data_IF_548580243648
#
_entry.id   IF_548580243648
#
_cell.length_a   1.000
_cell.length_b   1.000
_cell.length_c   1.000
_cell.angle_alpha   90.00
_cell.angle_beta   90.00
_cell.angle_gamma   90.00
#
_symmetry.space_group_name_H-M   'P 1'
#
loop_
_entity.id
_entity.type
_entity.pdbx_description
1 polymer ?
#
# COMPACT_ATOMS: atom_id res chain seq x y z
N UNK A 1 -10.32 -5.75 6.16
CA UNK A 1 -10.91 -4.60 7.04
C UNK A 1 -12.21 -5.16 7.57
N UNK A 2 -13.25 -5.69 7.47
CA UNK A 2 -14.48 -6.46 8.42
C UNK A 2 -14.45 -7.51 9.58
N UNK A 3 -13.06 -8.32 9.16
CA UNK A 3 -12.59 -8.90 10.50
C UNK A 3 -12.06 -8.09 11.36
N UNK A 4 -11.39 -7.30 11.23
CA UNK A 4 -10.84 -6.14 12.15
C UNK A 4 -11.83 -5.10 13.23
N UNK A 5 -13.07 -5.10 12.32
CA UNK A 5 -13.72 -4.15 13.02
C UNK A 5 -15.00 -5.03 14.15
N UNK A 6 -14.83 -6.26 14.07
CA UNK A 6 -15.91 -7.23 14.19
C UNK A 6 -15.54 -7.32 15.83
N UNK A 7 -14.42 -6.95 16.21
CA UNK A 7 -13.92 -7.61 17.61
C UNK A 7 -13.85 -6.30 18.56
N UNK A 8 -14.02 -4.96 17.85
CA UNK A 8 -13.60 -4.03 19.19
C UNK A 8 -14.76 -3.35 19.33
N UNK A 9 -15.02 -2.88 20.66
CA UNK A 9 -16.19 -2.15 21.84
C UNK A 9 -16.75 -1.22 20.67
N UNK A 10 -15.61 -0.47 19.90
CA UNK A 10 -15.83 0.69 19.15
C UNK A 10 -16.95 0.62 18.16
N UNK A 11 -16.94 -0.30 17.83
CA UNK A 11 -17.77 -0.75 16.43
C UNK A 11 -19.56 -0.47 17.16
N UNK A 12 -19.69 -0.79 17.96
CA UNK A 12 -20.90 -1.25 18.69
C UNK A 12 -21.58 0.17 18.90
N UNK A 13 -20.25 1.52 19.31
CA UNK A 13 -21.05 2.36 19.38
C UNK A 13 -21.97 3.14 18.12
N UNK A 14 -22.73 4.01 18.54
CA UNK A 14 -23.36 4.84 17.27
C UNK A 14 -22.31 5.83 16.70
N UNK A 15 -22.98 6.61 15.72
CA UNK A 15 -22.26 7.51 14.98
C UNK A 15 -21.87 8.72 15.87
N UNK A 16 -23.12 9.43 16.18
CA UNK A 16 -23.21 10.18 17.26
C UNK A 16 -22.96 10.04 18.51
N UNK A 17 -22.28 8.83 19.48
CA UNK A 17 -21.18 8.80 20.57
C UNK A 17 -20.48 9.04 20.81
N UNK A 18 -19.89 8.76 19.08
CA UNK A 18 -18.28 8.50 18.83
C UNK A 18 -17.96 9.85 19.33
N UNK A 19 -16.73 10.17 20.21
CA UNK A 19 -15.97 10.92 20.84
C UNK A 19 -14.35 10.69 20.27
N UNK A 20 -13.80 11.94 19.97
CA UNK A 20 -12.28 12.12 20.02
C UNK A 20 -11.61 11.23 20.32
N UNK A 21 -11.78 10.70 21.64
CA UNK A 21 -10.94 9.77 22.77
C UNK A 21 -11.22 8.44 22.09
N UNK A 22 -12.92 8.28 21.63
CA UNK A 22 -12.64 6.86 21.45
C UNK A 22 -11.83 6.75 20.55
N UNK A 23 -12.12 7.34 19.02
CA UNK A 23 -10.92 7.21 18.12
C UNK A 23 -9.36 6.68 18.46
N UNK A 24 -8.96 7.89 19.13
CA UNK A 24 -7.31 7.68 19.40
C UNK A 24 -7.43 6.28 20.09
N UNK A 25 -8.17 6.05 21.11
CA UNK A 25 -7.75 5.08 21.71
C UNK A 25 -8.31 3.24 21.10
N UNK A 26 -9.03 3.65 19.62
CA UNK A 26 -9.19 2.64 19.00
C UNK A 26 -7.83 2.32 17.89
N UNK A 27 -7.31 3.53 17.90
CA UNK A 27 -6.02 3.76 17.25
C UNK A 27 -4.62 2.55 17.83
N UNK A 28 -4.84 3.31 19.19
CA UNK A 28 -3.54 3.05 20.34
C UNK A 28 -4.04 1.48 20.30
N UNK A 29 -5.02 0.90 20.73
CA UNK A 29 -5.06 -0.32 20.81
C UNK A 29 -4.73 -1.37 19.32
N UNK A 30 -5.26 -0.82 18.12
CA UNK A 30 -5.03 -1.06 16.95
C UNK A 30 -2.92 -1.41 16.64
N UNK A 31 -2.26 -0.44 17.06
CA UNK A 31 -1.07 -0.35 17.33
C UNK A 31 -0.41 -1.33 18.51
N UNK A 32 -1.07 -1.45 19.50
CA UNK A 32 -0.23 -1.91 20.88
C UNK A 32 -0.85 -3.35 20.73
N UNK A 33 -2.32 -3.83 20.94
CA UNK A 33 -2.38 -5.00 21.05
C UNK A 33 -2.78 -6.07 19.75
N UNK A 34 -2.92 -5.14 18.63
CA UNK A 34 -2.74 -5.90 17.21
C UNK A 34 -1.66 -5.89 16.80
N UNK A 35 -0.79 -5.25 16.49
CA UNK A 35 0.57 -5.12 16.45
C UNK A 35 0.92 -4.42 14.92
N UNK A 36 -0.30 -3.33 14.54
CA UNK A 36 -0.16 -2.62 13.30
C UNK A 36 0.52 -2.04 13.43
N UNK A 37 1.44 -1.45 11.84
CA UNK A 37 2.46 -0.81 11.18
C UNK A 37 1.50 0.84 11.85
N UNK A 38 2.00 1.55 12.02
CA UNK A 38 1.84 3.30 12.07
C UNK A 38 0.93 3.22 10.32
N UNK A 39 2.02 2.84 9.30
CA UNK A 39 1.46 2.94 7.64
C UNK A 39 -0.12 2.07 7.83
N UNK A 40 -0.28 0.92 8.02
CA UNK A 40 -1.06 0.61 8.18
C UNK A 40 -2.65 0.95 9.08
N UNK A 41 -2.28 1.78 10.02
CA UNK A 41 -3.32 2.71 11.19
C UNK A 41 -3.29 3.98 10.33
N UNK A 42 -2.22 4.29 9.95
CA UNK A 42 -2.78 5.72 8.29
C UNK A 42 -3.82 5.39 7.44
N UNK A 43 -3.80 3.96 6.76
CA UNK A 43 -4.05 3.61 6.05
C UNK A 43 -5.85 3.30 6.35
N UNK A 44 -5.92 3.04 7.25
CA UNK A 44 -7.31 2.60 8.21
C UNK A 44 -8.25 3.78 9.18
N UNK A 45 -7.18 5.02 9.02
CA UNK A 45 -7.54 6.17 9.44
C UNK A 45 -8.33 7.09 7.92
N UNK A 46 -7.29 6.88 7.49
CA UNK A 46 -7.71 7.47 5.69
C UNK A 46 -8.61 6.94 5.29
N UNK A 47 -9.32 5.81 5.71
CA UNK A 47 -11.33 5.49 5.24
C UNK A 47 -11.68 5.69 5.79
N UNK A 48 -11.42 6.01 7.59
CA UNK A 48 -13.09 5.99 8.44
C UNK A 48 -12.65 7.64 8.22
N UNK A 49 -11.62 8.69 8.11
CA UNK A 49 -11.84 10.02 8.46
C UNK A 49 -13.05 10.73 7.23
N UNK A 50 -12.71 10.56 6.07
CA UNK A 50 -13.90 10.53 5.17
C UNK A 50 -15.49 10.32 5.39
N UNK A 51 -15.31 8.81 6.07
CA UNK A 51 -16.91 8.45 6.54
C UNK A 51 -17.50 9.10 7.27
N UNK A 52 -16.38 9.33 8.36
CA UNK A 52 -16.99 10.58 9.38
C UNK A 52 -17.10 11.93 9.12
N UNK A 53 -16.33 12.44 8.23
CA UNK A 53 -16.40 13.44 7.70
C UNK A 53 -17.89 13.79 7.21
N UNK A 54 -18.40 13.13 6.19
CA UNK A 54 -19.66 12.64 5.78
C UNK A 54 -20.73 13.43 7.06
N UNK A 55 -20.71 12.39 7.76
CA UNK A 55 -21.47 12.70 8.75
C UNK A 55 -21.41 13.86 9.26
N UNK A 56 -20.16 15.04 9.62
CA UNK A 56 -20.42 16.15 9.74
C UNK A 56 -20.66 17.23 9.25
N UNK A 57 -20.66 16.82 7.57
CA UNK A 57 -21.18 17.58 6.19
C UNK A 57 -22.78 17.30 6.48
N UNK A 58 -23.60 16.20 7.41
CA UNK A 58 -24.72 15.80 7.28
C UNK A 58 -25.33 16.54 8.19
N UNK A 59 -24.55 17.60 8.95
CA UNK A 59 -24.68 17.74 10.32
C UNK A 59 -25.35 16.60 11.65
N UNK A 60 -24.82 15.50 11.17
CA UNK A 60 -25.41 14.00 12.21
C UNK A 60 -23.59 14.15 13.36
N UNK A 61 -23.06 15.13 13.12
CA UNK A 61 -22.17 15.29 13.94
C UNK A 61 -21.64 16.66 14.15
N UNK A 62 -21.25 17.55 15.35
CA UNK A 62 -20.61 18.77 15.42
C UNK A 62 -18.94 18.82 14.67
N UNK A 63 -18.22 17.68 14.83
CA UNK A 63 -16.88 17.45 15.01
C UNK A 63 -16.52 16.43 14.61
N UNK A 64 -15.76 15.99 13.44
CA UNK A 64 -15.02 14.74 13.19
C UNK A 64 -13.95 14.20 13.99
N UNK A 65 -14.30 12.65 14.63
CA UNK A 65 -13.35 12.37 15.70
C UNK A 65 -12.32 11.96 15.38
N UNK A 66 -12.18 12.00 14.01
CA UNK A 66 -10.75 11.03 13.24
C UNK A 66 -9.91 12.60 12.83
N UNK A 67 -10.63 13.95 13.17
CA UNK A 67 -9.85 14.75 12.94
C UNK A 67 -8.38 15.47 13.03
N UNK A 68 -7.91 14.53 14.10
CA UNK A 68 -6.29 15.00 14.73
C UNK A 68 -5.12 14.12 14.10
N UNK A 69 -4.18 14.75 14.82
CA UNK A 69 -2.92 14.37 13.48
C UNK A 69 -1.96 12.84 14.11
N UNK A 70 -2.16 12.36 13.73
CA UNK A 70 -1.44 10.57 13.95
C UNK A 70 -0.06 11.01 14.81
N UNK A 71 0.74 11.34 14.34
CA UNK A 71 1.81 11.42 15.05
C UNK A 71 1.93 12.32 16.43
N UNK A 72 1.13 12.76 17.12
CA UNK A 72 0.97 13.08 18.24
C UNK A 72 0.02 12.30 18.98
N UNK A 73 -0.21 10.93 18.84
CA UNK A 73 -1.09 9.80 19.07
C UNK A 73 -0.38 8.41 19.05
N UNK A 74 0.80 8.55 18.04
CA UNK A 74 0.88 6.85 17.76
C UNK A 74 2.25 7.07 17.60
N UNK A 75 3.26 6.06 17.94
CA UNK A 75 4.96 6.03 17.80
C UNK A 75 4.53 5.63 16.07
N UNK A 76 5.95 6.64 15.51
CA UNK A 76 5.73 6.65 14.09
C UNK A 76 7.51 5.21 13.82
N UNK A 77 6.45 3.96 13.53
CA UNK A 77 7.64 2.86 13.17
C UNK A 77 7.86 3.10 12.02
N UNK A 78 7.56 3.81 10.86
CA UNK A 78 8.08 3.59 9.72
C UNK A 78 9.45 4.06 9.25
N UNK A 79 9.53 2.43 9.06
CA UNK A 79 11.31 2.14 8.39
C UNK A 79 11.26 3.29 7.28
N UNK A 80 12.51 4.23 6.75
CA UNK A 80 12.21 5.12 5.62
C UNK A 80 13.48 3.95 4.90
N UNK A 81 12.33 3.74 3.54
CA UNK A 81 13.28 2.86 2.52
C UNK A 81 14.14 3.89 1.77
N UNK A 82 15.66 3.33 1.77
CA UNK A 82 16.35 4.19 0.76
C UNK A 82 16.62 3.37 -0.67
N UNK A 83 16.98 4.18 -1.53
CA UNK A 83 16.98 3.75 -3.00
C UNK A 83 18.17 3.00 -2.96
N UNK A 84 17.99 1.55 -3.80
CA UNK A 84 19.66 0.90 -4.07
C UNK A 84 20.20 1.85 -4.52
N UNK A 85 21.63 1.94 -4.27
CA UNK A 85 22.56 3.10 -5.02
C UNK A 85 23.06 1.94 -6.79
N UNK A 86 23.54 2.89 -7.38
CA UNK A 86 23.83 2.04 -8.54
C UNK A 86 25.22 0.79 -8.18
N UNK A 87 25.79 1.05 -7.45
CA UNK A 87 27.02 0.07 -7.01
C UNK A 87 26.63 -1.38 -6.60
N UNK A 88 25.25 -1.27 -5.28
CA UNK A 88 24.23 -2.26 -5.42
C UNK A 88 23.65 -2.95 -6.28
N UNK A 89 23.09 -2.33 -7.33
CA UNK A 89 22.71 -2.52 -8.27
C UNK A 89 23.28 -3.38 -8.97
N UNK A 90 24.36 -2.59 -9.93
CA UNK A 90 25.27 -3.63 -10.23
C UNK A 90 25.92 -5.13 -9.21
N UNK A 91 25.99 -4.96 -8.17
CA UNK A 91 26.08 -6.51 -7.25
C UNK A 91 25.27 -7.48 -7.97
N UNK A 92 24.02 -6.77 -7.42
CA UNK A 92 22.82 -7.57 -7.29
C UNK A 92 22.23 -8.13 -8.95
N UNK A 93 22.76 -7.35 -10.02
CA UNK A 93 23.04 -8.02 -11.37
C UNK A 93 23.92 -9.03 -11.47
N UNK A 94 25.14 -9.00 -11.22
CA UNK A 94 26.07 -10.09 -10.79
C UNK A 94 25.54 -11.54 -10.40
N UNK A 95 25.33 -11.02 -8.97
CA UNK A 95 24.95 -12.43 -8.32
C UNK A 95 23.92 -13.31 -9.26
N UNK A 96 22.42 -12.34 -9.71
CA UNK A 96 21.43 -13.01 -10.73
C UNK A 96 22.57 -13.68 -11.26
N UNK A 97 22.88 -13.32 -12.20
CA UNK A 97 23.71 -13.36 -13.46
C UNK A 97 24.56 -15.19 -13.16
N UNK A 98 25.45 -15.20 -12.54
CA UNK A 98 26.38 -16.31 -11.52
C UNK A 98 25.46 -16.98 -11.63
N UNK A 99 24.24 -16.91 -10.82
CA UNK A 99 23.49 -18.10 -9.82
C UNK A 99 22.65 -19.13 -10.84
N UNK A 100 23.04 -19.78 -10.42
CA UNK A 100 21.97 -21.39 -11.42
C UNK A 100 20.81 -21.57 -10.87
N UNK A 101 19.86 -20.95 -9.97
CA UNK A 101 19.07 -20.70 -9.55
C UNK A 101 18.06 -19.65 -10.38
N UNK A 102 18.84 -18.16 -9.91
CA UNK A 102 18.18 -17.23 -10.42
C UNK A 102 18.30 -15.90 -11.95
N UNK A 103 19.41 -16.83 -12.24
CA UNK A 103 20.20 -16.28 -13.26
C UNK A 103 18.90 -16.38 -14.46
N UNK A 104 17.58 -17.32 -14.61
CA UNK A 104 16.27 -17.29 -15.54
C UNK A 104 15.54 -15.67 -15.20
N UNK A 105 16.11 -15.11 -14.17
CA UNK A 105 15.59 -14.01 -13.87
C UNK A 105 16.05 -12.76 -14.29
N UNK A 106 17.38 -12.67 -14.69
CA UNK A 106 18.36 -11.96 -15.09
C UNK A 106 17.77 -10.97 -16.00
N UNK A 107 17.49 -11.50 -16.85
CA UNK A 107 16.70 -10.10 -18.05
C UNK A 107 15.36 -9.34 -17.19
N UNK A 108 14.66 -10.25 -16.97
CA UNK A 108 13.39 -9.29 -16.58
C UNK A 108 13.95 -8.25 -14.85
N UNK A 109 14.60 -8.78 -14.81
CA UNK A 109 15.16 -7.82 -13.24
C UNK A 109 16.03 -6.79 -13.90
N UNK A 110 16.82 -7.36 -14.77
CA UNK A 110 17.67 -5.90 -15.76
C UNK A 110 16.65 -4.93 -16.21
N UNK A 111 15.83 -5.54 -16.78
CA UNK A 111 14.56 -4.48 -17.33
C UNK A 111 14.16 -3.68 -16.53
N UNK A 112 13.52 -4.27 -15.52
CA UNK A 112 13.13 -3.58 -14.18
C UNK A 112 13.58 -2.74 -13.85
N UNK A 113 14.78 -2.94 -13.56
CA UNK A 113 16.00 -1.95 -12.60
C UNK A 113 16.04 -0.83 -13.53
N UNK A 114 16.06 -1.25 -14.79
CA UNK A 114 16.91 0.20 -16.27
C UNK A 114 15.31 0.95 -16.49
N UNK A 115 13.79 0.78 -16.76
CA UNK A 115 13.20 1.06 -17.08
C UNK A 115 12.12 1.63 -15.57
N UNK A 116 12.17 1.22 -14.99
CA UNK A 116 11.68 1.54 -13.55
C UNK A 116 10.09 1.07 -13.74
N UNK A 117 10.32 0.47 -14.31
CA UNK A 117 8.24 -0.65 -14.43
C UNK A 117 8.37 -1.28 -13.36
N UNK A 118 6.90 -1.16 -12.76
CA UNK A 118 6.24 -2.60 -12.03
C UNK A 118 6.09 -3.92 -12.25
N UNK A 119 6.44 -4.65 -12.03
CA UNK A 119 6.19 -5.92 -12.09
C UNK A 119 4.78 -6.44 -12.83
N UNK A 120 4.02 -5.85 -12.48
CA UNK A 120 2.54 -6.06 -13.02
C UNK A 120 2.43 -5.81 -14.51
N UNK A 121 3.01 -4.60 -14.70
CA UNK A 121 3.07 -3.16 -16.09
C UNK A 121 4.14 -4.46 -17.08
N UNK A 122 5.19 -4.72 -16.20
CA UNK A 122 6.17 -5.59 -17.01
C UNK A 122 5.30 -6.84 -17.38
N UNK A 123 4.64 -7.56 -16.91
CA UNK A 123 4.12 -9.32 -17.09
C UNK A 123 2.66 -8.79 -17.77
N UNK A 124 2.41 -7.50 -18.09
CA UNK A 124 1.28 -7.37 -18.98
C UNK A 124 1.65 -7.01 -20.49
N UNK A 125 2.97 -6.84 -20.61
CA UNK A 125 3.10 -6.40 -21.76
C UNK A 125 3.26 -7.15 -23.01
N UNK A 126 2.39 -7.08 -23.79
CA UNK A 126 2.78 -7.54 -25.39
C UNK A 126 3.81 -7.35 -26.31
N UNK A 127 4.22 -7.73 -27.76
CA UNK A 127 5.06 -7.48 -28.56
C UNK A 127 4.25 -6.32 -29.54
N UNK A 128 2.89 -5.90 -29.25
CA UNK A 128 2.09 -4.83 -29.74
C UNK A 128 2.84 -3.05 -28.99
N UNK A 129 3.39 -3.30 -28.07
CA UNK A 129 3.36 -2.45 -26.88
C UNK A 129 4.68 -2.14 -26.97
N UNK A 130 5.73 -2.48 -28.05
CA UNK A 130 7.37 -2.21 -27.79
C UNK A 130 7.46 -1.84 -29.36
N UNK A 131 7.46 -0.63 -29.36
CA UNK A 131 8.11 0.36 -30.67
C UNK A 131 10.07 0.39 -30.85
N UNK A 132 10.58 -0.51 -31.38
CA UNK A 132 12.11 -0.95 -31.72
C UNK A 132 12.44 0.34 -32.35
N UNK A 133 11.50 0.81 -33.61
CA UNK A 133 11.91 1.64 -34.31
C UNK A 133 12.20 2.93 -33.39
N UNK A 134 11.38 3.48 -32.59
CA UNK A 134 10.99 4.90 -32.13
C UNK A 134 11.86 4.63 -30.47
N UNK A 135 12.07 3.38 -30.29
CA UNK A 135 12.83 2.77 -28.97
C UNK A 135 11.81 3.38 -27.46
N UNK A 136 10.42 3.04 -27.61
CA UNK A 136 9.69 3.40 -26.66
C UNK A 136 8.59 2.11 -26.74
N UNK A 137 8.49 1.81 -25.28
CA UNK A 137 7.66 1.05 -24.80
C UNK A 137 6.11 1.84 -23.92
N UNK A 138 4.95 0.95 -24.79
CA UNK A 138 3.69 1.90 -24.59
C UNK A 138 2.91 0.59 -22.99
N UNK A 139 2.90 1.46 -22.01
CA UNK A 139 2.44 0.84 -20.85
C UNK A 139 1.27 1.37 -20.58
N UNK A 140 0.14 0.68 -20.58
CA UNK A 140 -1.59 1.26 -20.84
C UNK A 140 -2.62 0.24 -20.07
N UNK A 141 -1.74 -0.88 -20.00
CA UNK A 141 -2.45 -1.96 -19.47
C UNK A 141 -1.61 -2.44 -17.94
N UNK A 142 -1.99 -3.32 -17.48
CA UNK A 142 -1.15 -4.16 -16.07
C UNK A 142 -1.53 -5.81 -15.87
N UNK A 143 -1.04 -6.24 -15.44
CA UNK A 143 -1.60 -8.14 -15.19
C UNK A 143 -2.41 -7.98 -14.00
N UNK A 144 -3.36 -8.32 -13.50
CA UNK A 144 -3.99 -8.47 -12.84
C UNK A 144 -4.39 -10.00 -11.91
N UNK A 145 -4.19 -10.21 -10.52
CA UNK A 145 -4.86 -11.62 -10.48
C UNK A 145 -5.95 -11.34 -9.98
N UNK A 146 -6.96 -11.71 -10.45
CA UNK A 146 -8.32 -11.93 -10.03
C UNK A 146 -8.34 -12.52 -8.85
N UNK A 147 -9.77 -12.47 -8.23
CA UNK A 147 -9.91 -13.39 -6.71
C UNK A 147 -9.83 -14.85 -6.72
N UNK A 148 -10.60 -15.20 -8.30
CA UNK A 148 -10.39 -16.55 -8.45
C UNK A 148 -9.14 -17.37 -9.20
N UNK A 149 -8.29 -16.76 -8.89
CA UNK A 149 -6.69 -17.00 -8.93
C UNK A 149 -6.52 -16.82 -10.57
N UNK A 150 -7.11 -16.44 -11.47
CA UNK A 150 -7.14 -15.52 -12.66
C UNK A 150 -6.70 -14.70 -13.13
N UNK A 151 -5.66 -14.64 -14.40
CA UNK A 151 -4.27 -13.54 -14.86
C UNK A 151 -5.54 -12.65 -15.71
N UNK A 152 -5.59 -11.73 -15.46
CA UNK A 152 -6.59 -10.40 -16.69
C UNK A 152 -5.48 -9.41 -16.77
N UNK A 153 -5.35 -8.81 -17.92
CA UNK A 153 -4.58 -7.88 -18.60
C UNK A 153 -5.32 -6.76 -18.68
#
# INVERSE_FOLDING_TARGET
>A
MQRLLAKESFWKKTIRSVKTSDAKLFLIKLQQEDGKSYSSIHTIRGVLRPAFQMAVDDDILVKNPFGFQLAGVLVNDAVTREAISKDQMRKFLKFIHDDVVYCKYYEVVYILFHTGMRISEFCGLTLKDIDLQNRTVNIDHRLQRTSDMRCIS
#
